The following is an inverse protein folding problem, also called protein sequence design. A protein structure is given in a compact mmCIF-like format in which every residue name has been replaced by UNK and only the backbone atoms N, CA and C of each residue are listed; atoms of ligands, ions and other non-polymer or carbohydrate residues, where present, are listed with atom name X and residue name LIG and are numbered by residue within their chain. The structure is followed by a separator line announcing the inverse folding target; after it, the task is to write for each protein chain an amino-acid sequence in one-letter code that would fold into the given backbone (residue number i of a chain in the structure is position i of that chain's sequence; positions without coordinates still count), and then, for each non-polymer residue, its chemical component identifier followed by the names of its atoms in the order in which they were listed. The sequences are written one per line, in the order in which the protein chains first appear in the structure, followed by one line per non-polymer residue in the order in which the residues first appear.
data_IF_613452411345
#
_entry.id   IF_613452411345
#
_cell.length_a   1.000
_cell.length_b   1.000
_cell.length_c   1.000
_cell.angle_alpha   90.00
_cell.angle_beta   90.00
_cell.angle_gamma   90.00
#
_symmetry.space_group_name_H-M   'P 1'
#
loop_
_entity.id
_entity.type
_entity.pdbx_description
1 polymer ?
#
# COMPACT_ATOMS: atom_id res chain seq x y z
N UNK A 1 -7.85 21.62 89.01
CA UNK A 1 -8.82 20.88 88.77
C UNK A 1 -7.96 21.02 87.60
N UNK A 2 -7.37 19.66 86.86
CA UNK A 2 -6.58 19.40 85.97
C UNK A 2 -6.97 19.19 84.43
N UNK A 3 -6.97 20.32 83.74
CA UNK A 3 -7.46 20.42 82.59
C UNK A 3 -5.97 19.78 81.35
N UNK A 4 -5.00 18.83 82.13
CA UNK A 4 -4.30 18.30 81.30
C UNK A 4 -4.61 17.04 80.87
N UNK A 5 -5.80 16.00 81.42
CA UNK A 5 -6.18 15.01 81.07
C UNK A 5 -6.76 14.76 79.74
N UNK A 6 -7.64 16.08 79.32
CA UNK A 6 -8.10 15.73 77.68
C UNK A 6 -6.99 15.73 76.46
N UNK A 7 -6.06 16.09 76.78
CA UNK A 7 -5.52 15.98 75.25
C UNK A 7 -4.78 14.69 74.93
N UNK A 8 -4.65 13.92 75.75
CA UNK A 8 -4.21 12.64 75.44
C UNK A 8 -5.00 11.67 74.72
N UNK A 9 -6.52 11.63 75.03
CA UNK A 9 -7.41 10.82 74.15
C UNK A 9 -7.57 11.74 72.86
N UNK A 10 -7.66 13.19 72.72
CA UNK A 10 -7.47 13.93 71.64
C UNK A 10 -6.50 13.53 70.52
N UNK A 11 -5.31 13.77 71.18
CA UNK A 11 -3.88 13.25 70.63
C UNK A 11 -4.20 11.32 69.92
N UNK A 12 -4.08 10.73 70.97
CA UNK A 12 -4.52 9.38 70.07
C UNK A 12 -5.43 9.32 68.93
N UNK A 13 -6.50 9.77 69.39
CA UNK A 13 -7.67 10.31 68.08
C UNK A 13 -7.05 10.73 66.93
N UNK A 14 -6.17 11.24 66.67
CA UNK A 14 -5.14 12.28 65.95
C UNK A 14 -4.73 11.62 64.82
N UNK A 15 -3.79 10.93 65.92
CA UNK A 15 -2.45 9.69 65.56
C UNK A 15 -3.13 8.53 65.11
N UNK A 16 -4.39 8.09 65.52
CA UNK A 16 -4.75 7.21 64.57
C UNK A 16 -5.66 7.61 63.31
N UNK A 17 -6.31 8.96 63.41
CA UNK A 17 -6.35 9.01 61.64
C UNK A 17 -5.54 9.38 60.76
N UNK A 18 -4.15 9.73 61.42
CA UNK A 18 -3.21 9.71 60.20
C UNK A 18 -2.63 8.32 59.80
N UNK A 19 -2.17 7.58 60.58
CA UNK A 19 -2.33 6.12 60.55
C UNK A 19 -3.62 5.35 59.75
N UNK A 20 -4.26 5.54 59.55
CA UNK A 20 -5.10 4.93 59.02
C UNK A 20 -4.82 5.96 57.43
N UNK A 21 -4.82 7.08 57.06
CA UNK A 21 -4.37 8.05 56.11
C UNK A 21 -3.43 7.76 55.24
N UNK A 22 -2.09 7.11 55.78
CA UNK A 22 -1.12 7.30 55.83
C UNK A 22 -1.55 5.16 54.92
N UNK A 23 -1.92 4.27 55.57
CA UNK A 23 -2.18 2.99 55.13
C UNK A 23 -3.09 3.22 53.75
N UNK A 24 -3.79 3.82 53.60
CA UNK A 24 -4.45 4.18 52.48
C UNK A 24 -3.94 4.32 51.54
N UNK A 25 -3.09 5.42 51.60
CA UNK A 25 -2.39 6.30 50.41
C UNK A 25 -1.02 5.21 50.25
N UNK A 26 -0.56 4.04 50.98
CA UNK A 26 0.17 2.99 50.59
C UNK A 26 -0.68 1.81 49.77
N UNK A 27 -1.91 1.87 49.64
CA UNK A 27 -2.90 0.77 48.83
C UNK A 27 -3.04 1.46 48.23
N UNK A 28 -3.49 2.38 47.77
CA UNK A 28 -3.79 3.70 46.61
C UNK A 28 -2.35 3.82 45.25
N UNK A 29 -1.13 3.92 46.18
CA UNK A 29 0.04 3.86 45.50
C UNK A 29 0.24 2.57 44.76
N UNK A 30 -0.13 1.32 45.30
CA UNK A 30 0.18 -0.28 45.39
C UNK A 30 -1.08 -0.27 43.83
N UNK A 31 -1.91 0.69 43.84
CA UNK A 31 -3.17 0.10 42.77
C UNK A 31 -2.58 1.08 41.88
N UNK A 32 -1.73 2.31 41.94
CA UNK A 32 -1.94 2.82 40.71
C UNK A 32 -0.42 2.10 39.98
N UNK A 33 0.62 1.61 40.43
CA UNK A 33 1.27 0.70 40.14
C UNK A 33 1.31 -0.21 39.20
N UNK A 34 0.24 -0.65 39.86
CA UNK A 34 -0.13 -2.31 39.60
C UNK A 34 -1.21 -2.05 38.13
N UNK A 35 -1.89 -0.86 37.70
CA UNK A 35 -2.78 -0.32 37.04
C UNK A 35 -1.95 0.08 35.76
N UNK A 36 -0.73 0.44 36.52
CA UNK A 36 0.54 0.62 35.08
C UNK A 36 1.25 -0.45 34.62
N UNK A 37 1.58 -0.89 35.41
CA UNK A 37 2.02 -2.85 34.59
C UNK A 37 0.57 -3.29 34.15
N UNK A 38 -0.27 -3.47 34.24
CA UNK A 38 -1.67 -3.85 33.77
C UNK A 38 -1.76 -3.46 32.26
N UNK A 39 -1.60 -1.80 31.97
CA UNK A 39 -1.54 -1.52 30.87
C UNK A 39 -0.54 -1.74 29.94
N UNK A 40 1.07 -1.78 30.51
CA UNK A 40 2.13 -2.47 29.54
C UNK A 40 1.99 -3.70 29.12
N UNK A 41 1.40 -4.74 30.06
CA UNK A 41 1.01 -6.30 29.64
C UNK A 41 -0.56 -5.77 28.44
N UNK A 42 -0.59 -5.20 28.76
CA UNK A 42 -2.30 -5.23 27.71
C UNK A 42 -1.52 -4.89 26.52
N UNK A 43 -0.67 -3.58 26.14
CA UNK A 43 -0.13 -3.04 25.15
C UNK A 43 1.00 -4.05 24.41
N UNK A 44 1.85 -4.61 25.07
CA UNK A 44 2.62 -6.05 24.60
C UNK A 44 1.32 -6.98 24.33
N UNK A 45 0.43 -7.34 25.26
CA UNK A 45 -0.48 -8.80 24.60
C UNK A 45 -1.72 -8.34 23.64
N UNK A 46 -1.41 -6.92 22.98
CA UNK A 46 -2.19 -6.84 22.14
C UNK A 46 -1.61 -6.80 20.83
N UNK A 47 0.10 -6.03 20.72
CA UNK A 47 0.80 -6.69 20.06
C UNK A 47 0.87 -8.15 19.48
N UNK A 48 1.13 -8.85 20.49
CA UNK A 48 1.31 -10.24 20.32
C UNK A 48 -0.19 -11.20 19.98
N UNK A 49 -1.19 -10.45 19.71
CA UNK A 49 -2.27 -10.77 19.06
C UNK A 49 -2.54 -10.50 17.87
N UNK A 50 -1.70 -9.17 17.67
CA UNK A 50 -1.59 -8.15 16.54
C UNK A 50 -0.84 -9.40 15.09
N UNK A 51 0.27 -9.96 15.63
CA UNK A 51 1.52 -11.04 15.02
C UNK A 51 0.16 -12.01 14.86
N UNK A 52 -0.80 -12.77 16.00
CA UNK A 52 -1.07 -13.96 16.03
C UNK A 52 -2.59 -14.05 15.05
N UNK A 53 -3.00 -12.83 14.29
CA UNK A 53 -4.13 -12.55 13.49
C UNK A 53 -3.49 -12.26 12.14
N UNK A 54 -2.06 -11.63 12.52
CA UNK A 54 -1.29 -11.84 10.87
C UNK A 54 -1.29 -13.56 10.04
N UNK A 55 -0.87 -13.97 10.86
CA UNK A 55 -0.72 -15.66 10.77
C UNK A 55 -1.47 -16.40 10.65
N UNK A 56 -2.72 -15.68 10.75
CA UNK A 56 -3.95 -16.56 10.97
C UNK A 56 -4.46 -17.63 12.14
N UNK A 57 -3.76 -17.79 13.17
CA UNK A 57 -3.91 -18.33 14.18
C UNK A 57 -5.38 -18.76 14.57
N UNK A 58 -5.23 -20.23 15.02
CA UNK A 58 -6.86 -20.10 15.39
C UNK A 58 -6.88 -19.37 16.71
N UNK A 59 -8.72 -18.81 16.85
CA UNK A 59 -9.13 -18.51 17.82
C UNK A 59 -8.71 -19.35 19.36
N UNK A 60 -8.46 -20.84 19.20
CA UNK A 60 -8.13 -21.15 20.30
C UNK A 60 -6.41 -21.02 20.65
N UNK A 61 -5.58 -20.93 19.93
CA UNK A 61 -4.50 -20.50 19.70
C UNK A 61 -4.15 -19.09 20.37
N UNK A 62 -4.48 -17.92 20.09
CA UNK A 62 -4.78 -16.73 20.63
C UNK A 62 -5.19 -16.43 22.09
N UNK A 63 -6.28 -17.49 22.31
CA UNK A 63 -6.73 -17.64 23.94
C UNK A 63 -5.84 -17.95 25.07
N UNK A 64 -5.14 -18.92 24.14
CA UNK A 64 -4.13 -19.70 24.77
C UNK A 64 -2.82 -18.77 24.66
N UNK A 65 -1.96 -17.95 24.21
CA UNK A 65 -1.61 -16.69 24.19
C UNK A 65 -1.65 -15.50 24.86
N UNK A 66 -3.23 -15.26 25.14
CA UNK A 66 -3.44 -14.72 25.79
C UNK A 66 -3.35 -14.92 27.44
N UNK A 67 -3.75 -15.73 27.66
CA UNK A 67 -3.77 -16.96 28.85
C UNK A 67 -2.22 -16.97 29.36
N UNK A 68 -1.27 -17.15 28.44
CA UNK A 68 0.10 -17.39 28.50
C UNK A 68 0.76 -15.86 28.77
N UNK A 69 0.23 -14.99 28.92
CA UNK A 69 0.29 -13.41 28.98
C UNK A 69 -0.11 -13.04 30.55
N UNK A 70 -1.32 -13.53 30.58
CA UNK A 70 -2.06 -13.72 32.22
C UNK A 70 -1.28 -14.15 33.11
N UNK A 71 -0.88 -15.41 32.79
CA UNK A 71 0.19 -16.27 33.76
C UNK A 71 1.61 -15.54 33.93
N UNK A 72 2.13 -14.56 33.68
CA UNK A 72 3.45 -14.08 33.58
C UNK A 72 3.11 -12.89 34.68
N UNK A 73 1.94 -12.92 34.72
CA UNK A 73 1.85 -11.30 35.82
C UNK A 73 1.85 -12.40 37.03
N UNK A 74 2.58 -11.94 38.14
CA UNK A 74 2.75 -12.21 39.68
C UNK A 74 1.21 -12.54 40.22
N UNK A 75 0.88 -13.65 40.58
CA UNK A 75 -0.29 -14.73 41.02
C UNK A 75 -0.51 -13.64 42.73
N UNK A 76 0.40 -13.35 43.25
CA UNK A 76 0.18 -12.62 44.27
C UNK A 76 -0.55 -11.44 45.11
N UNK A 77 -0.79 -10.62 43.51
CA UNK A 77 -1.33 -9.46 43.04
C UNK A 77 -2.82 -9.56 42.97
N UNK A 78 -3.32 -11.27 42.88
CA UNK A 78 -4.61 -11.47 42.18
C UNK A 78 -5.37 -11.67 40.81
N UNK A 79 -5.98 -12.42 41.03
CA UNK A 79 -6.21 -13.17 39.35
C UNK A 79 -6.35 -11.89 38.12
N UNK A 80 -5.36 -12.38 37.24
CA UNK A 80 -5.81 -11.92 36.16
C UNK A 80 -6.12 -12.28 35.03
N UNK A 81 -7.38 -11.45 34.08
CA UNK A 81 -7.63 -12.33 32.88
C UNK A 81 -7.25 -11.52 31.31
N UNK A 82 -6.78 -12.00 30.27
CA UNK A 82 -6.94 -11.19 29.40
C UNK A 82 -8.00 -11.77 28.29
N UNK A 83 -8.75 -10.94 27.25
CA UNK A 83 -9.41 -11.10 26.90
C UNK A 83 -9.79 -10.50 25.22
N UNK A 84 -9.96 -11.21 24.28
CA UNK A 84 -10.13 -10.51 23.03
C UNK A 84 -11.66 -10.61 22.75
N UNK A 85 -11.83 -8.92 21.95
CA UNK A 85 -13.30 -8.64 21.63
C UNK A 85 -13.10 -8.27 20.12
N UNK A 86 -13.91 -8.79 19.29
CA UNK A 86 -13.69 -8.80 18.12
C UNK A 86 -14.89 -7.30 17.94
N UNK A 87 -14.19 -6.41 17.20
CA UNK A 87 -14.99 -5.02 16.73
C UNK A 87 -15.17 -4.77 15.70
N UNK A 88 -15.18 -5.95 14.76
CA UNK A 88 -15.90 -5.65 13.23
C UNK A 88 -15.01 -5.27 12.49
N UNK A 89 -14.71 -4.95 11.34
CA UNK A 89 -13.82 -4.20 10.58
C UNK A 89 -12.31 -4.36 10.19
N UNK A 90 -12.21 -5.69 11.12
CA UNK A 90 -10.57 -5.94 11.27
C UNK A 90 -10.10 -5.42 12.31
N UNK A 91 -10.56 -4.75 13.46
CA UNK A 91 -10.38 -4.46 14.31
C UNK A 91 -10.75 -5.08 15.68
N UNK A 92 -9.89 -5.55 16.74
CA UNK A 92 -9.79 -6.09 17.68
C UNK A 92 -9.21 -5.16 18.79
N UNK A 93 -9.55 -5.10 20.46
CA UNK A 93 -9.81 -5.32 21.68
C UNK A 93 -9.54 -6.42 22.58
N UNK A 94 -8.07 -5.99 22.98
CA UNK A 94 -7.15 -6.83 24.13
C UNK A 94 -7.83 -6.25 25.41
N UNK A 95 -8.59 -6.75 26.41
CA UNK A 95 -9.17 -6.36 27.93
C UNK A 95 -8.37 -7.10 28.58
N UNK A 96 -7.42 -6.67 29.29
CA UNK A 96 -6.80 -7.08 30.61
C UNK A 96 -7.46 -6.70 32.07
N UNK A 97 -7.82 -7.89 33.15
CA UNK A 97 -8.75 -7.55 34.09
C UNK A 97 -8.20 -8.19 35.37
N UNK A 98 -7.56 -7.14 36.40
CA UNK A 98 -6.98 -7.58 37.56
C UNK A 98 -7.59 -7.66 38.82
N UNK A 99 -7.91 -8.59 39.80
CA UNK A 99 -8.35 -8.31 40.84
C UNK A 99 -7.38 -7.78 41.72
N UNK A 100 -7.36 -6.68 42.63
CA UNK A 100 -6.40 -6.34 42.96
C UNK A 100 -6.02 -6.86 44.89
N UNK A 101 -4.75 -7.06 45.72
CA UNK A 101 -4.34 -7.36 46.82
C UNK A 101 -5.10 -6.57 48.06
N UNK A 102 -5.93 -6.99 49.04
CA UNK A 102 -6.10 -5.70 50.11
C UNK A 102 -4.88 -6.00 51.29
N UNK A 103 -4.35 -4.97 51.34
CA UNK A 103 -3.54 -4.98 52.40
C UNK A 103 -4.00 -4.73 53.83
N UNK A 104 -4.33 -2.92 53.58
CA UNK A 104 -4.29 -1.81 54.55
C UNK A 104 -6.20 -2.12 55.08
N UNK A 105 -6.46 -2.00 53.23
CA UNK A 105 -7.94 -1.82 52.97
C UNK A 105 -8.51 -2.73 53.79
N UNK A 106 -8.24 -3.98 53.89
CA UNK A 106 -8.91 -5.23 54.68
C UNK A 106 -9.08 -5.06 55.92
N UNK A 107 -8.75 -3.84 56.98
CA UNK A 107 -8.91 -3.32 58.07
C UNK A 107 -10.35 -2.41 58.36
N UNK A 108 -10.34 -1.91 57.25
CA UNK A 108 -11.71 -1.06 56.81
C UNK A 108 -12.89 -1.64 56.24
N UNK A 109 -12.91 -2.85 56.06
CA UNK A 109 -14.11 -3.40 55.40
C UNK A 109 -14.00 -2.97 53.73
N UNK A 110 -13.46 -2.11 53.38
CA UNK A 110 -13.69 -1.77 51.86
C UNK A 110 -12.96 -2.23 50.97
N UNK A 111 -14.13 -2.42 49.90
CA UNK A 111 -13.68 -3.29 49.12
C UNK A 111 -12.54 -3.28 48.11
N UNK A 112 -11.50 -3.54 47.56
CA UNK A 112 -10.42 -3.01 46.42
C UNK A 112 -11.33 -3.28 45.54
N UNK A 113 -10.70 -1.88 44.47
CA UNK A 113 -10.93 -1.98 42.93
C UNK A 113 -10.72 -3.17 41.90
N UNK A 114 -11.43 -3.84 41.21
CA UNK A 114 -11.09 -4.39 39.94
C UNK A 114 -10.20 -3.34 38.91
N UNK A 115 -9.04 -3.64 38.62
CA UNK A 115 -8.26 -2.85 37.65
C UNK A 115 -8.61 -3.51 36.48
N UNK A 116 -9.02 -2.34 35.23
CA UNK A 116 -9.34 -2.66 33.97
C UNK A 116 -8.50 -1.99 33.06
N UNK A 117 -7.59 -2.58 31.66
CA UNK A 117 -7.46 -1.72 31.29
C UNK A 117 -7.71 -2.62 29.58
N UNK A 118 -7.13 -1.50 28.48
CA UNK A 118 -7.56 -2.24 26.92
C UNK A 118 -6.67 -1.43 26.45
N UNK A 119 -6.46 -2.05 24.89
CA UNK A 119 -5.44 -1.74 23.79
C UNK A 119 -5.93 -2.33 22.63
N UNK A 120 -6.31 -1.43 22.04
CA UNK A 120 -6.88 -2.02 20.66
C UNK A 120 -6.22 -2.12 20.12
N UNK A 121 -6.04 -2.85 18.54
CA UNK A 121 -4.99 -3.03 17.43
C UNK A 121 -6.68 -3.12 16.07
N UNK A 122 -6.04 -2.45 15.19
CA UNK A 122 -6.81 -2.04 13.84
C UNK A 122 -5.87 -3.04 12.67
N UNK A 123 -6.45 -3.40 11.63
CA UNK A 123 -5.73 -3.45 10.86
C UNK A 123 -6.16 -2.60 9.69
N UNK A 124 -5.62 -1.51 9.44
CA UNK A 124 -5.66 -0.19 8.48
C UNK A 124 -5.48 -1.47 7.44
N UNK A 125 -6.49 -0.66 5.92
CA UNK A 125 -6.08 -1.38 4.86
C UNK A 125 -5.07 -0.78 4.34
N UNK A 126 -3.95 -1.84 4.23
CA UNK A 126 -2.51 -1.17 3.09
C UNK A 126 -3.18 -0.56 2.39
N UNK A 127 -2.68 0.94 1.87
CA UNK A 127 -2.97 1.51 0.71
C UNK A 127 -2.75 1.10 -0.22
N UNK A 128 -3.38 0.39 -0.93
CA UNK A 128 -2.80 0.04 -2.66
C UNK A 128 -2.08 0.66 -3.42
N UNK A 129 -1.45 -0.25 -3.23
CA UNK A 129 0.26 0.33 -4.20
C UNK A 129 0.21 0.82 -5.69
N UNK A 130 0.22 2.14 -5.66
CA UNK A 130 0.48 2.70 -6.62
C UNK A 130 1.03 2.03 -7.81
N UNK A 131 2.25 1.60 -7.47
CA UNK A 131 3.02 0.86 -8.28
C UNK A 131 2.92 -0.50 -7.84
N UNK A 132 2.44 -1.66 -8.84
CA UNK A 132 2.32 -3.01 -8.62
C UNK A 132 2.77 -4.01 -9.54
N UNK A 133 4.42 -4.49 -9.12
CA UNK A 133 4.84 -5.80 -9.74
C UNK A 133 4.65 -7.28 -9.63
N UNK A 134 2.92 -7.75 -10.01
CA UNK A 134 2.04 -8.80 -9.74
C UNK A 134 2.72 -10.13 -9.73
N UNK A 135 3.91 -10.51 -10.47
CA UNK A 135 4.74 -11.46 -10.86
C UNK A 135 4.92 -12.27 -9.39
N UNK A 136 4.58 -13.24 -8.75
CA UNK A 136 5.32 -13.76 -7.51
C UNK A 136 6.73 -14.80 -7.56
N UNK A 137 6.65 -15.59 -9.03
CA UNK A 137 7.76 -16.24 -9.13
C UNK A 137 8.55 -15.79 -10.69
N UNK A 138 8.96 -14.81 -10.63
CA UNK A 138 9.54 -14.27 -12.18
C UNK A 138 10.45 -14.79 -12.55
N UNK A 139 11.09 -15.40 -14.10
CA UNK A 139 12.37 -15.18 -14.29
C UNK A 139 13.18 -14.73 -13.69
N UNK A 140 14.33 -15.34 -13.35
CA UNK A 140 15.73 -15.03 -12.32
C UNK A 140 15.22 -13.70 -11.18
N UNK A 141 13.58 -14.16 -10.19
CA UNK A 141 13.35 -13.62 -8.97
C UNK A 141 13.34 -12.34 -8.83
N UNK A 142 13.50 -11.64 -9.72
CA UNK A 142 12.95 -10.09 -10.28
C UNK A 142 11.95 -9.21 -10.46
N UNK A 143 11.14 -8.85 -9.50
CA UNK A 143 9.70 -8.02 -9.30
C UNK A 143 9.94 -6.50 -10.37
N UNK A 144 11.05 -5.97 -9.32
CA UNK A 144 11.28 -4.66 -9.45
C UNK A 144 12.61 -4.60 -9.80
N UNK A 145 13.31 -4.48 -11.08
CA UNK A 145 14.91 -4.30 -11.57
C UNK A 145 14.80 -2.80 -11.65
N UNK A 146 15.96 -2.31 -11.24
CA UNK A 146 16.20 -1.12 -11.74
C UNK A 146 17.71 -0.43 -11.79
N UNK A 147 18.36 -0.13 -12.73
CA UNK A 147 19.64 -0.35 -12.95
C UNK A 147 19.99 1.22 -13.67
N UNK A 148 21.37 1.55 -13.52
CA UNK A 148 22.25 2.51 -14.26
C UNK A 148 21.57 4.02 -14.30
N UNK A 149 21.25 4.37 -13.29
CA UNK A 149 20.97 6.10 -13.02
C UNK A 149 19.88 5.67 -12.61
N UNK A 150 18.94 5.10 -13.34
CA UNK A 150 17.14 4.56 -12.93
C UNK A 150 16.96 5.36 -11.64
N UNK A 151 15.30 6.16 -12.21
CA UNK A 151 14.83 6.80 -10.60
C UNK A 151 13.01 6.64 -10.87
N UNK A 152 12.75 5.99 -9.46
CA UNK A 152 11.75 5.89 -9.33
C UNK A 152 11.12 6.92 -7.90
N UNK A 153 10.22 8.05 -8.25
CA UNK A 153 9.90 8.79 -7.14
C UNK A 153 8.48 8.61 -7.56
N UNK A 154 7.79 8.40 -6.44
CA UNK A 154 6.32 8.03 -5.56
C UNK A 154 6.29 9.00 -4.56
N UNK A 155 5.04 10.36 -4.70
CA UNK A 155 4.16 10.74 -2.93
C UNK A 155 2.57 10.47 -3.11
N UNK A 156 2.46 10.24 -1.95
CA UNK A 156 1.05 10.30 -1.41
C UNK A 156 0.46 8.48 -1.58
N UNK A 157 1.39 7.47 -2.10
CA UNK A 157 1.44 6.09 -2.04
C UNK A 157 2.35 5.18 -1.83
N UNK A 158 2.25 3.50 -2.02
CA UNK A 158 3.13 2.66 -1.67
C UNK A 158 3.48 2.30 -2.92
N UNK A 159 4.91 1.12 -3.28
CA UNK A 159 5.27 0.87 -4.42
C UNK A 159 5.41 -0.75 -3.65
N UNK A 160 5.03 -1.96 -4.27
CA UNK A 160 5.36 -3.38 -3.89
C UNK A 160 5.61 -4.23 -5.14
N UNK A 161 6.29 -5.12 -5.22
CA UNK A 161 6.75 -5.81 -5.91
C UNK A 161 6.30 -7.35 -4.98
N UNK A 162 5.65 -8.92 -5.36
CA UNK A 162 5.24 -9.65 -5.32
C UNK A 162 5.87 -10.60 -5.62
N UNK A 163 7.26 -10.64 -6.40
CA UNK A 163 8.16 -11.52 -6.14
C UNK A 163 8.74 -12.09 -5.18
N UNK A 164 9.04 -13.41 -4.92
CA UNK A 164 9.71 -13.61 -3.56
C UNK A 164 10.97 -14.16 -3.74
N UNK A 165 11.67 -14.05 -5.22
CA UNK A 165 13.21 -14.46 -5.09
C UNK A 165 14.02 -13.45 -4.31
N UNK A 166 15.07 -13.67 -4.40
CA UNK A 166 16.22 -12.65 -3.05
C UNK A 166 16.70 -11.76 -3.54
N UNK A 167 16.50 -11.04 -5.02
CA UNK A 167 16.38 -9.56 -5.03
C UNK A 167 15.31 -9.42 -5.93
N UNK A 168 13.78 -9.39 -5.20
CA UNK A 168 12.54 -9.33 -5.20
C UNK A 168 12.53 -8.17 -6.05
N UNK A 169 12.99 -6.63 -5.33
CA UNK A 169 13.88 -5.77 -6.01
C UNK A 169 14.98 -5.70 -5.96
N UNK A 170 15.73 -5.03 -7.36
CA UNK A 170 16.76 -5.48 -7.82
C UNK A 170 17.59 -4.51 -8.28
N UNK A 171 18.39 -3.74 -7.71
CA UNK A 171 18.83 -2.18 -7.45
C UNK A 171 20.46 -2.33 -7.57
N UNK A 172 21.06 -1.52 -8.72
CA UNK A 172 22.30 -1.89 -9.24
C UNK A 172 22.43 -0.21 -9.86
N UNK A 173 22.93 1.12 -9.15
CA UNK A 173 23.51 2.64 -9.36
C UNK A 173 21.90 3.01 -9.56
N UNK A 174 20.80 2.57 -8.68
CA UNK A 174 19.40 3.20 -8.88
C UNK A 174 18.91 3.60 -7.66
N UNK A 175 17.81 4.81 -7.72
CA UNK A 175 17.33 5.17 -6.38
C UNK A 175 15.87 5.18 -6.50
N UNK A 176 15.35 4.51 -5.53
CA UNK A 176 13.96 4.78 -4.94
C UNK A 176 13.70 5.81 -3.86
N UNK A 177 12.93 6.82 -4.15
CA UNK A 177 12.23 7.78 -3.63
C UNK A 177 10.56 7.40 -2.89
N UNK A 178 10.36 7.46 -1.95
CA UNK A 178 8.62 6.84 -1.51
C UNK A 178 8.57 7.88 -0.68
N UNK A 179 7.34 8.78 -0.40
CA UNK A 179 6.58 9.42 0.38
C UNK A 179 5.46 9.57 0.74
N UNK A 180 5.30 9.27 1.99
CA UNK A 180 3.56 8.99 2.23
C UNK A 180 3.72 10.78 2.79
N UNK A 181 2.38 11.62 3.37
CA UNK A 181 2.33 13.01 3.21
C UNK A 181 2.95 13.39 4.15
N UNK A 182 3.18 12.37 5.33
CA UNK A 182 3.83 12.53 6.50
C UNK A 182 5.29 12.16 6.98
N UNK A 183 5.31 11.82 5.60
CA UNK A 183 7.35 10.66 6.03
C UNK A 183 7.37 10.43 5.27
N UNK A 184 8.74 9.09 4.86
CA UNK A 184 8.86 7.81 4.06
C UNK A 184 7.86 6.72 3.95
N UNK A 185 7.36 6.84 2.29
CA UNK A 185 6.54 5.99 2.11
C UNK A 185 7.07 4.33 2.09
N UNK A 186 5.96 3.80 1.54
CA UNK A 186 5.98 1.88 1.81
C UNK A 186 6.95 1.37 0.76
N UNK A 187 7.92 0.83 0.74
CA UNK A 187 8.21 -0.38 -0.35
C UNK A 187 7.87 -1.72 0.25
N UNK A 188 6.77 -2.49 -0.31
CA UNK A 188 6.37 -3.69 0.20
C UNK A 188 7.30 -4.65 -0.84
N UNK A 189 7.73 -5.71 -0.53
CA UNK A 189 8.63 -6.66 -1.17
C UNK A 189 8.16 -8.40 -0.96
N UNK A 190 7.81 -9.14 -1.47
CA UNK A 190 7.41 -10.93 -1.38
C UNK A 190 8.73 -11.53 -1.20
N UNK A 191 9.83 -11.22 -1.54
CA UNK A 191 11.20 -11.91 -1.12
C UNK A 191 12.43 -10.65 -0.71
N UNK A 192 13.23 -10.50 -1.34
CA UNK A 192 14.83 -9.83 -0.80
C UNK A 192 14.39 -8.75 -1.63
N UNK A 193 15.58 -7.90 -1.05
CA UNK A 193 16.53 -6.69 -1.40
C UNK A 193 17.47 -6.28 -1.83
N UNK A 194 17.51 -6.64 -3.16
CA UNK A 194 19.46 -6.85 -3.70
C UNK A 194 19.88 -4.83 -4.00
N UNK A 195 20.34 -4.45 -3.24
CA UNK A 195 21.18 -3.51 -3.56
C UNK A 195 22.84 -3.29 -3.88
N UNK A 196 23.21 -2.74 -4.95
CA UNK A 196 24.77 -2.79 -5.22
C UNK A 196 25.13 -1.26 -6.07
N UNK A 197 26.42 -0.93 -6.10
CA UNK A 197 26.90 -0.24 -6.37
C UNK A 197 26.00 1.43 -5.70
N UNK A 198 26.14 1.78 -4.76
CA UNK A 198 25.82 3.02 -4.44
C UNK A 198 24.12 3.57 -5.04
N UNK A 199 23.39 2.97 -4.36
CA UNK A 199 21.97 3.21 -4.32
C UNK A 199 21.47 4.12 -3.18
N UNK A 200 19.76 4.57 -3.33
CA UNK A 200 19.33 4.97 -2.40
C UNK A 200 18.01 4.75 -2.39
N UNK A 201 17.43 4.07 -0.99
CA UNK A 201 15.87 4.06 -1.15
C UNK A 201 15.39 4.59 -0.41
N UNK A 202 14.52 5.63 0.20
CA UNK A 202 13.88 6.11 1.00
C UNK A 202 12.82 5.89 1.65
N UNK A 203 12.34 4.57 0.82
CA UNK A 203 11.25 4.36 1.75
C UNK A 203 11.36 3.29 3.08
N UNK A 204 10.57 2.73 3.63
CA UNK A 204 10.31 1.74 4.85
C UNK A 204 10.44 0.34 3.57
N UNK A 205 11.20 -0.21 3.94
CA UNK A 205 10.95 -1.40 3.40
C UNK A 205 10.76 -2.74 4.33
N UNK A 206 8.99 -3.23 3.99
CA UNK A 206 8.44 -3.94 4.27
C UNK A 206 8.36 -5.65 3.62
N UNK A 207 8.34 -6.26 4.40
CA UNK A 207 7.90 -7.99 3.89
C UNK A 207 6.33 -7.91 4.02
N UNK A 208 5.90 -7.83 2.80
CA UNK A 208 4.37 -8.13 2.46
C UNK A 208 3.88 -9.08 2.03
N UNK A 209 2.62 -9.45 2.02
CA UNK A 209 2.49 -10.61 1.47
C UNK A 209 2.18 -10.27 -0.23
N UNK A 210 1.60 -11.02 -0.80
CA UNK A 210 1.68 -10.35 -1.99
C UNK A 210 -0.27 -10.37 -2.37
N UNK A 211 0.45 -8.98 -3.01
CA UNK A 211 -0.98 -8.02 -3.19
C UNK A 211 -1.72 -8.54 -4.57
N UNK A 212 -2.86 -8.93 -4.28
CA UNK A 212 -3.87 -8.99 -5.63
C UNK A 212 -4.02 -8.36 -6.60
N UNK A 213 -4.24 -8.73 -7.69
CA UNK A 213 -4.59 -7.63 -8.69
C UNK A 213 -5.97 -6.80 -9.00
N UNK A 214 -6.00 -5.37 -8.13
CA UNK A 214 -7.23 -4.49 -8.21
C UNK A 214 -8.11 -4.70 -9.13
N UNK A 215 -7.83 -4.97 -10.58
CA UNK A 215 -8.23 -4.35 -11.64
C UNK A 215 -8.89 -5.91 -11.95
N UNK A 216 -8.66 -6.93 -11.99
CA UNK A 216 -8.82 -8.27 -12.81
C UNK A 216 -10.08 -9.03 -12.28
N UNK A 217 -11.01 -8.47 -10.93
CA UNK A 217 -12.15 -8.62 -10.93
C UNK A 217 -13.11 -7.88 -11.32
N UNK A 218 -13.11 -6.34 -11.48
CA UNK A 218 -13.50 -5.61 -12.01
C UNK A 218 -13.58 -5.38 -13.43
N UNK A 219 -12.61 -5.48 -14.25
CA UNK A 219 -12.33 -5.07 -15.34
C UNK A 219 -12.32 -6.73 -16.41
N UNK A 220 -13.87 -7.33 -16.65
CA UNK A 220 -14.08 -8.23 -17.89
C UNK A 220 -13.43 -8.12 -19.24
N UNK A 221 -13.25 -9.35 -20.06
CA UNK A 221 -12.38 -9.13 -20.79
C UNK A 221 -13.16 -8.06 -21.93
N UNK A 222 -12.33 -7.53 -22.68
CA UNK A 222 -13.21 -5.99 -23.11
C UNK A 222 -13.54 -7.08 -24.37
N UNK A 223 -14.75 -6.33 -24.97
CA UNK A 223 -15.25 -6.72 -26.46
C UNK A 223 -14.85 -5.36 -27.28
N UNK A 224 -14.28 -5.33 -28.46
CA UNK A 224 -13.93 -4.71 -29.38
C UNK A 224 -15.13 -4.23 -30.07
N UNK A 225 -15.62 -2.85 -30.00
CA UNK A 225 -16.85 -2.30 -30.66
C UNK A 225 -16.47 -1.02 -31.21
N UNK A 226 -17.08 -0.17 -32.10
CA UNK A 226 -17.14 0.76 -33.11
C UNK A 226 -16.46 0.92 -34.09
N UNK A 227 -15.97 1.30 -35.34
CA UNK A 227 -15.92 1.83 -36.73
C UNK A 227 -14.52 0.91 -36.76
N UNK A 228 -14.35 0.16 -37.94
CA UNK A 228 -12.90 -0.44 -38.32
C UNK A 228 -12.29 -0.16 -38.88
N UNK A 229 -11.03 0.27 -38.56
CA UNK A 229 -9.82 1.21 -39.28
C UNK A 229 -8.88 -0.30 -39.74
N UNK A 230 -9.07 -0.74 -40.40
CA UNK A 230 -8.55 -1.82 -41.46
C UNK A 230 -6.89 -1.27 -41.93
N UNK A 231 -6.42 0.10 -41.82
CA UNK A 231 -5.30 0.60 -41.85
C UNK A 231 -4.73 1.83 -41.69
N UNK A 232 -5.11 2.09 -40.68
CA UNK A 232 -4.77 3.66 -39.73
C UNK A 232 -3.44 3.47 -39.11
N UNK A 233 -2.41 2.47 -39.04
CA UNK A 233 -1.67 2.79 -38.01
C UNK A 233 -0.14 2.24 -39.85
N UNK A 234 -0.45 1.59 -40.64
CA UNK A 234 0.61 1.91 -42.26
C UNK A 234 0.97 2.89 -42.69
N UNK A 235 0.13 4.04 -42.16
CA UNK A 235 0.22 5.48 -43.14
C UNK A 235 1.62 5.86 -43.48
N UNK A 236 2.40 5.11 -44.05
CA UNK A 236 3.64 5.51 -44.92
C UNK A 236 3.47 6.78 -45.43
N UNK A 237 1.99 7.28 -45.44
CA UNK A 237 1.82 8.67 -46.03
C UNK A 237 3.06 9.56 -45.76
N UNK A 238 3.10 10.04 -47.08
CA UNK A 238 4.26 11.49 -47.00
C UNK A 238 3.40 12.90 -47.10
N UNK A 239 2.47 12.82 -46.44
CA UNK A 239 1.19 13.41 -46.04
C UNK A 239 1.09 14.26 -44.71
N UNK A 240 1.45 15.09 -43.65
CA UNK A 240 1.07 15.69 -42.63
C UNK A 240 0.70 14.91 -41.15
N UNK A 241 0.22 15.79 -40.39
CA UNK A 241 -0.58 15.26 -39.05
C UNK A 241 -1.59 14.88 -39.43
N UNK A 242 -2.08 13.82 -38.81
CA UNK A 242 -3.68 13.30 -38.55
C UNK A 242 -4.18 13.26 -37.26
N UNK A 243 -5.53 12.87 -37.52
CA UNK A 243 -6.72 13.25 -36.48
C UNK A 243 -7.42 11.65 -36.72
N UNK A 244 -7.15 11.19 -35.69
CA UNK A 244 -8.05 9.79 -35.21
C UNK A 244 -9.06 9.64 -34.50
N UNK A 245 -9.89 9.08 -35.15
CA UNK A 245 -11.53 8.88 -34.31
C UNK A 245 -11.46 7.45 -33.32
N UNK A 246 -12.28 7.54 -32.18
CA UNK A 246 -12.10 6.10 -31.16
C UNK A 246 -12.92 4.94 -32.22
N UNK A 247 -12.50 3.76 -32.09
CA UNK A 247 -12.97 2.43 -33.01
C UNK A 247 -12.21 1.68 -32.93
N UNK A 248 -11.87 0.29 -33.58
CA UNK A 248 -11.00 -1.02 -33.65
C UNK A 248 -10.14 -0.22 -34.95
N UNK A 249 -8.87 -0.59 -34.23
CA UNK A 249 -7.46 -0.05 -34.81
C UNK A 249 -7.19 -1.87 -35.52
N UNK A 250 -7.34 -2.85 -36.70
CA UNK A 250 -7.54 -3.85 -36.71
C UNK A 250 -6.05 -4.14 -37.81
N UNK A 251 -4.90 -3.63 -37.53
CA UNK A 251 -3.96 -3.84 -38.61
C UNK A 251 -2.55 -2.89 -37.20
N UNK A 252 -3.15 -2.35 -36.15
CA UNK A 252 -2.14 -1.72 -35.15
C UNK A 252 -2.43 -0.26 -35.35
N UNK A 253 -1.67 0.87 -34.44
CA UNK A 253 -1.60 1.36 -34.79
C UNK A 253 0.26 2.37 -34.68
N UNK A 254 0.56 2.60 -35.51
CA UNK A 254 2.19 3.51 -35.67
C UNK A 254 2.24 4.66 -36.12
N UNK A 255 2.58 5.12 -35.40
CA UNK A 255 2.68 6.91 -35.39
C UNK A 255 4.62 6.99 -35.49
N UNK A 256 4.85 7.73 -36.65
CA UNK A 256 6.25 7.40 -36.97
C UNK A 256 6.53 8.67 -37.85
N UNK A 257 8.04 9.07 -37.76
CA UNK A 257 8.70 10.09 -39.49
C UNK A 257 8.45 11.20 -38.36
N UNK A 258 8.77 11.72 -37.19
CA UNK A 258 8.63 12.99 -36.26
C UNK A 258 7.24 14.35 -36.38
N UNK A 259 6.05 13.04 -37.14
CA UNK A 259 4.94 13.79 -36.94
C UNK A 259 4.02 14.08 -35.74
N UNK A 260 3.14 14.75 -35.38
CA UNK A 260 2.36 15.03 -34.72
C UNK A 260 0.83 14.31 -35.26
N UNK A 261 -0.10 13.58 -34.30
CA UNK A 261 -1.05 12.46 -34.51
C UNK A 261 -1.88 12.75 -33.44
N UNK A 262 -2.97 13.55 -33.37
CA UNK A 262 -3.86 13.74 -32.82
C UNK A 262 -5.15 12.59 -32.75
N UNK A 263 -5.59 12.47 -31.14
CA UNK A 263 -6.70 10.83 -30.94
C UNK A 263 -7.63 11.72 -30.38
N UNK A 264 -9.01 11.91 -31.08
CA UNK A 264 -9.96 12.34 -30.34
C UNK A 264 -10.30 11.33 -29.14
N UNK A 265 -11.40 12.07 -28.41
CA UNK A 265 -11.96 11.45 -27.15
C UNK A 265 -12.42 9.96 -27.04
N UNK A 266 -12.29 8.79 -26.52
CA UNK A 266 -12.80 7.66 -26.77
C UNK A 266 -11.77 6.38 -26.47
N UNK A 267 -12.52 5.15 -26.79
CA UNK A 267 -11.39 3.81 -27.02
C UNK A 267 -11.50 3.18 -28.41
N UNK A 268 -9.69 2.81 -27.94
CA UNK A 268 -9.19 2.53 -28.99
C UNK A 268 -8.77 1.17 -28.79
N UNK A 269 -9.52 0.31 -29.73
CA UNK A 269 -9.35 -1.31 -29.87
C UNK A 269 -8.13 -1.32 -30.95
N UNK A 270 -6.60 -1.61 -29.86
CA UNK A 270 -5.86 -2.38 -31.21
C UNK A 270 -5.80 -3.67 -31.57
N UNK A 271 -6.88 -4.25 -32.48
CA UNK A 271 -6.80 -5.74 -32.58
C UNK A 271 -5.61 -6.76 -33.43
N UNK A 272 -5.59 -5.80 -33.92
CA UNK A 272 -4.01 -6.50 -35.07
C UNK A 272 -2.92 -6.02 -35.18
N UNK A 273 -2.29 -5.59 -33.78
CA UNK A 273 -1.20 -4.86 -34.21
C UNK A 273 -0.31 -4.28 -32.49
N UNK A 274 0.31 -3.48 -33.09
CA UNK A 274 0.97 -2.69 -31.71
C UNK A 274 0.00 -1.22 -32.05
N UNK A 275 0.27 -0.73 -30.74
CA UNK A 275 0.21 0.58 -30.34
C UNK A 275 1.92 1.27 -30.08
N UNK A 276 1.94 2.01 -31.11
CA UNK A 276 3.67 2.59 -31.29
C UNK A 276 3.80 3.65 -31.40
N UNK A 277 4.65 4.91 -30.86
CA UNK A 277 5.24 6.22 -31.52
C UNK A 277 6.30 6.16 -31.43
N UNK A 278 6.68 6.06 -32.67
CA UNK A 278 8.33 6.01 -32.72
C UNK A 278 8.83 7.16 -33.67
N UNK A 279 10.37 7.42 -33.95
CA UNK A 279 11.23 8.43 -34.73
C UNK A 279 10.47 9.45 -34.46
N UNK A 280 11.07 9.84 -33.23
CA UNK A 280 10.03 11.37 -32.99
C UNK A 280 9.12 11.58 -33.24
N UNK A 281 7.76 10.83 -33.59
CA UNK A 281 6.56 11.28 -33.95
C UNK A 281 5.80 10.98 -32.05
N UNK A 282 4.82 12.13 -32.48
CA UNK A 282 3.77 12.67 -31.02
C UNK A 282 2.45 11.85 -31.16
N UNK A 283 2.47 11.45 -30.11
CA UNK A 283 0.68 11.03 -30.11
C UNK A 283 -0.01 12.16 -28.99
N UNK A 284 -1.16 12.84 -29.38
CA UNK A 284 -1.61 14.28 -28.49
C UNK A 284 -3.10 13.74 -28.48
N UNK A 285 -3.70 13.37 -27.14
CA UNK A 285 -5.32 13.31 -27.06
C UNK A 285 -6.09 14.81 -26.75
N UNK A 286 -6.66 14.64 -27.68
CA UNK A 286 -7.79 15.77 -27.52
C UNK A 286 -9.14 15.22 -26.78
N UNK A 287 -8.61 15.31 -25.38
CA UNK A 287 -10.09 14.70 -24.48
C UNK A 287 -9.48 13.15 -23.89
N UNK A 288 -10.29 13.19 -22.88
CA UNK A 288 -9.83 11.43 -22.24
C UNK A 288 -10.14 10.08 -23.31
N UNK A 289 -8.87 9.82 -23.31
CA UNK A 289 -9.42 8.56 -24.37
C UNK A 289 -9.02 6.70 -23.30
N UNK A 290 -9.14 6.28 -23.81
CA UNK A 290 -8.71 4.47 -23.95
C UNK A 290 -8.24 3.62 -24.67
N UNK A 291 -6.88 3.28 -24.14
CA UNK A 291 -6.09 2.67 -25.17
C UNK A 291 -6.07 0.95 -24.41
N UNK A 292 -6.83 0.10 -25.37
CA UNK A 292 -6.71 -1.20 -25.36
C UNK A 292 -6.33 -2.39 -26.14
N UNK A 293 -5.00 -2.55 -25.97
CA UNK A 293 -4.09 -3.45 -26.90
C UNK A 293 -4.60 -5.10 -26.39
N UNK A 294 -5.12 -5.63 -27.90
CA UNK A 294 -5.90 -6.70 -27.68
C UNK A 294 -4.95 -7.96 -28.38
N UNK A 295 -5.28 -9.18 -28.83
CA UNK A 295 -4.95 -10.37 -29.25
C UNK A 295 -3.10 -10.10 -29.63
N UNK A 296 -2.43 -10.08 -28.38
CA UNK A 296 -1.12 -10.49 -28.43
C UNK A 296 -0.40 -9.17 -28.56
N UNK A 297 -0.66 -8.31 -29.40
CA UNK A 297 -0.38 -7.04 -29.37
C UNK A 297 0.60 -6.34 -28.33
N UNK A 298 1.74 -5.39 -28.47
CA UNK A 298 2.40 -4.62 -27.56
C UNK A 298 2.10 -3.22 -27.38
N UNK A 299 2.40 -2.62 -26.48
CA UNK A 299 2.88 -0.53 -26.47
C UNK A 299 3.99 -0.35 -26.32
N UNK A 300 4.65 0.34 -27.47
CA UNK A 300 5.71 0.94 -27.83
C UNK A 300 5.81 2.43 -27.90
N UNK A 301 6.56 3.09 -27.03
CA UNK A 301 6.75 4.61 -27.22
C UNK A 301 8.05 4.73 -26.86
N UNK A 302 8.77 4.80 -28.07
CA UNK A 302 10.20 5.10 -28.52
C UNK A 302 10.39 6.29 -28.80
N UNK A 303 10.25 7.73 -28.39
CA UNK A 303 10.74 9.11 -28.44
C UNK A 303 11.90 9.29 -28.52
N UNK A 304 12.69 10.27 -29.18
CA UNK A 304 13.77 10.72 -29.48
C UNK A 304 13.23 12.39 -28.94
N UNK A 305 12.32 13.04 -29.16
CA UNK A 305 11.82 14.18 -28.76
C UNK A 305 11.69 14.06 -28.04
N UNK A 306 12.05 15.23 -26.80
CA UNK A 306 11.41 15.76 -25.55
C UNK A 306 10.47 16.42 -25.93
N UNK A 307 9.34 15.81 -26.55
CA UNK A 307 7.63 16.07 -26.25
C UNK A 307 7.14 15.17 -25.77
N UNK A 308 6.69 15.65 -25.04
CA UNK A 308 5.31 15.03 -23.57
C UNK A 308 4.37 14.53 -23.97
N UNK A 309 3.97 13.47 -24.56
CA UNK A 309 2.24 12.55 -25.11
C UNK A 309 2.04 13.01 -23.39
N UNK A 310 1.13 13.53 -23.83
CA UNK A 310 0.36 13.83 -22.20
C UNK A 310 -1.43 12.86 -22.59
N UNK A 311 -1.54 11.96 -22.08
CA UNK A 311 -2.89 10.97 -21.84
C UNK A 311 -3.88 11.38 -20.67
N UNK A 312 -4.98 11.24 -20.96
CA UNK A 312 -5.89 11.69 -20.16
C UNK A 312 -7.02 9.72 -19.95
N UNK A 313 -7.27 9.34 -18.67
CA UNK A 313 -8.44 8.37 -18.98
C UNK A 313 -9.58 9.20 -18.87
N UNK A 314 -10.86 8.29 -18.88
CA UNK A 314 -12.19 8.74 -18.70
C UNK A 314 -12.49 8.78 -17.87
N UNK A 315 -13.31 9.50 -16.76
CA UNK A 315 -13.55 9.42 -15.89
C UNK A 315 -14.98 8.20 -15.36
N UNK A 316 -15.74 7.97 -16.82
CA UNK A 316 -16.92 7.83 -16.57
C UNK A 316 -16.89 6.43 -17.47
N UNK A 317 -17.83 5.43 -17.74
CA UNK A 317 -17.86 4.41 -18.66
C UNK A 317 -17.62 3.01 -17.76
N UNK A 318 -17.27 2.26 -18.74
CA UNK A 318 -16.93 0.78 -18.37
C UNK A 318 -15.74 0.83 -18.20
N UNK A 319 -14.35 1.44 -18.60
CA UNK A 319 -12.72 2.01 -18.69
C UNK A 319 -12.88 3.14 -18.02
N UNK A 320 -13.60 3.67 -16.81
CA UNK A 320 -13.21 4.81 -16.06
C UNK A 320 -12.08 4.12 -15.60
N UNK A 321 -11.24 5.42 -15.19
CA UNK A 321 -9.51 5.58 -14.64
C UNK A 321 -8.51 4.85 -15.83
N UNK A 322 -9.11 3.68 -16.35
CA UNK A 322 -8.13 3.06 -17.68
C UNK A 322 -7.65 3.63 -18.59
N UNK A 323 -6.60 3.64 -18.66
CA UNK A 323 -6.02 4.50 -20.10
C UNK A 323 -4.98 3.56 -20.93
N UNK A 324 -4.41 2.80 -20.41
CA UNK A 324 -3.36 1.81 -21.31
C UNK A 324 -3.66 0.68 -20.50
N UNK A 325 -4.36 -0.12 -21.90
CA UNK A 325 -4.60 -1.99 -21.15
C UNK A 325 -3.80 -2.66 -22.36
N UNK A 326 -3.01 -3.53 -21.51
CA UNK A 326 -3.01 -4.21 -22.48
C UNK A 326 -3.58 -5.76 -21.82
N UNK A 327 -4.53 -6.27 -22.71
CA UNK A 327 -5.02 -7.47 -22.47
C UNK A 327 -4.37 -9.17 -22.40
N UNK A 328 -4.32 -9.38 -21.27
CA UNK A 328 -3.88 -10.98 -20.82
C UNK A 328 -4.67 -11.71 -22.04
N UNK A 329 -3.69 -12.54 -22.98
CA UNK A 329 -3.81 -13.47 -23.17
C UNK A 329 -2.92 -14.49 -22.93
N UNK A 330 -2.37 -14.59 -21.46
CA UNK A 330 -1.54 -15.59 -21.56
C UNK A 330 0.05 -15.55 -21.05
N UNK A 331 0.58 -15.20 -22.49
CA UNK A 331 1.94 -15.09 -22.19
C UNK A 331 2.29 -13.44 -22.91
N UNK A 332 3.00 -12.77 -22.88
CA UNK A 332 3.20 -11.39 -23.20
C UNK A 332 5.17 -11.82 -23.24
N UNK A 333 5.41 -11.72 -24.96
CA UNK A 333 6.75 -12.38 -25.08
C UNK A 333 7.49 -11.02 -25.16
N UNK A 334 6.50 -9.96 -26.15
CA UNK A 334 6.83 -8.45 -26.24
C UNK A 334 6.66 -7.63 -24.90
N UNK A 335 7.81 -7.30 -24.60
CA UNK A 335 7.60 -6.08 -23.55
C UNK A 335 6.82 -5.03 -23.74
N UNK A 336 6.18 -4.34 -22.53
CA UNK A 336 5.54 -2.51 -23.02
C UNK A 336 6.95 -1.76 -22.77
N UNK A 337 7.31 -0.95 -23.75
CA UNK A 337 8.46 -0.12 -23.43
C UNK A 337 8.30 1.30 -23.58
N UNK A 338 9.12 2.04 -23.04
CA UNK A 338 9.38 3.28 -23.47
C UNK A 338 11.07 3.51 -22.93
N UNK A 339 10.98 3.99 -24.18
CA UNK A 339 12.19 4.73 -24.24
C UNK A 339 12.89 5.50 -25.34
N UNK A 340 14.23 5.75 -25.18
CA UNK A 340 15.06 6.75 -25.79
C UNK A 340 14.79 8.30 -25.98
N UNK A 341 14.19 8.78 -24.53
CA UNK A 341 14.10 10.18 -24.30
C UNK A 341 12.71 10.58 -23.90
N UNK A 342 11.76 9.25 -24.39
CA UNK A 342 10.22 9.79 -24.30
C UNK A 342 9.92 10.25 -23.03
N UNK A 343 9.34 11.15 -23.32
CA UNK A 343 8.42 12.38 -22.15
C UNK A 343 6.50 11.33 -22.25
N UNK A 344 6.43 10.69 -21.47
CA UNK A 344 5.02 10.17 -20.95
C UNK A 344 4.37 10.54 -20.12
N UNK A 345 3.60 11.80 -20.19
CA UNK A 345 2.83 12.35 -19.01
C UNK A 345 0.97 11.71 -19.46
N UNK A 346 0.82 10.84 -17.91
CA UNK A 346 -0.58 10.78 -17.81
C UNK A 346 -1.25 11.03 -16.85
N UNK A 347 -2.73 10.51 -16.74
CA UNK A 347 -3.68 10.43 -15.67
C UNK A 347 -4.38 9.52 -15.90
N UNK A 348 -4.39 8.20 -15.08
CA UNK A 348 -5.08 7.31 -15.08
C UNK A 348 -4.30 6.22 -14.71
N UNK A 349 -4.75 4.87 -15.07
CA UNK A 349 -4.15 3.56 -14.87
C UNK A 349 -3.58 3.05 -16.07
N UNK A 350 -2.11 2.48 -16.03
CA UNK A 350 -1.18 1.81 -17.12
C UNK A 350 -1.49 0.62 -16.48
N UNK A 351 -2.39 -0.82 -16.90
CA UNK A 351 -2.70 -2.03 -16.47
C UNK A 351 -2.37 -2.90 -17.63
N UNK A 352 -0.81 -3.80 -17.19
CA UNK A 352 -0.22 -4.41 -18.41
C UNK A 352 -0.07 -5.98 -17.46
N UNK A 353 -1.29 -6.63 -17.72
CA UNK A 353 -1.18 -8.04 -16.45
C UNK A 353 -0.74 -9.26 -17.30
N UNK A 354 0.70 -9.71 -16.92
CA UNK A 354 1.32 -10.95 -17.64
C UNK A 354 2.59 -10.11 -18.69
N UNK A 355 2.98 -8.94 -18.23
CA UNK A 355 3.48 -8.20 -19.29
C UNK A 355 5.09 -7.92 -18.24
N UNK A 356 6.09 -7.69 -19.12
CA UNK A 356 7.22 -6.71 -18.89
C UNK A 356 6.95 -5.00 -19.09
N UNK A 357 6.82 -4.28 -18.21
CA UNK A 357 6.94 -3.10 -18.21
C UNK A 357 8.72 -2.90 -18.40
N UNK A 358 9.16 -1.99 -19.26
CA UNK A 358 10.73 -1.42 -19.87
C UNK A 358 10.33 -0.14 -20.01
N UNK A 359 11.73 0.71 -18.96
CA UNK A 359 11.44 1.87 -19.28
C UNK A 359 12.92 1.99 -19.03
N UNK A 360 13.41 2.79 -20.69
CA UNK A 360 14.82 2.76 -21.02
C UNK A 360 15.33 3.98 -21.38
N UNK A 361 17.04 4.04 -21.43
CA UNK A 361 17.39 5.25 -22.23
C UNK A 361 16.73 6.55 -22.05
N UNK A 362 17.04 6.91 -21.06
CA UNK A 362 16.25 8.54 -19.86
C UNK A 362 14.76 8.75 -20.91
N UNK A 363 13.94 7.51 -20.68
CA UNK A 363 12.77 7.87 -21.22
C UNK A 363 12.18 8.66 -19.43
N UNK A 364 11.11 9.01 -19.22
CA UNK A 364 10.60 10.12 -18.11
C UNK A 364 8.91 9.41 -18.24
N UNK A 365 8.62 8.85 -17.16
CA UNK A 365 6.98 8.74 -17.08
C UNK A 365 6.66 9.07 -15.76
N UNK A 366 5.66 10.68 -16.34
CA UNK A 366 5.00 11.35 -14.72
C UNK A 366 3.58 11.92 -14.67
N UNK A 367 3.05 11.84 -13.96
CA UNK A 367 1.87 11.82 -13.62
C UNK A 367 1.31 13.39 -13.90
N UNK A 368 0.65 13.73 -14.34
CA UNK A 368 -0.66 14.71 -13.77
C UNK A 368 -1.69 15.22 -12.80
N UNK A 369 -2.46 14.19 -12.02
CA UNK A 369 -3.05 14.11 -11.08
C UNK A 369 -3.40 12.82 -10.26
N UNK A 370 -4.28 12.85 -9.05
CA UNK A 370 -4.52 12.36 -7.99
C UNK A 370 -4.67 11.02 -8.10
N UNK A 371 -4.93 10.24 -9.28
CA UNK A 371 -5.66 8.80 -9.52
C UNK A 371 -4.74 8.21 -10.68
N UNK A 372 -3.71 8.03 -10.20
CA UNK A 372 -2.49 7.33 -10.89
C UNK A 372 -2.35 5.71 -10.37
N UNK A 373 -2.01 5.26 -11.41
CA UNK A 373 -1.30 3.41 -10.78
C UNK A 373 -0.74 2.90 -12.08
N UNK A 374 -0.36 2.23 -12.01
CA UNK A 374 0.91 1.21 -12.43
C UNK A 374 1.08 -0.37 -12.30
N UNK A 375 0.61 -1.10 -13.02
CA UNK A 375 0.47 -2.32 -12.84
C UNK A 375 0.59 -3.34 -13.67
N UNK A 376 1.76 -3.92 -13.59
CA UNK A 376 2.68 -4.62 -14.46
C UNK A 376 3.32 -6.17 -14.09
N UNK A 377 3.46 -6.91 -15.06
CA UNK A 377 3.88 -8.18 -14.11
C UNK A 377 5.50 -8.74 -14.20
N UNK A 378 6.58 -7.22 -14.04
CA UNK A 378 7.58 -7.10 -13.62
C UNK A 378 7.59 -5.48 -14.52
N UNK A 379 8.87 -5.16 -13.51
CA UNK A 379 9.24 -3.79 -13.85
C UNK A 379 9.91 -3.52 -13.64
N UNK A 380 11.12 -3.04 -15.17
CA UNK A 380 12.35 -2.97 -15.53
C UNK A 380 12.48 -1.01 -15.85
N UNK A 381 13.49 -1.00 -15.08
CA UNK A 381 13.96 0.64 -15.52
C UNK A 381 15.47 0.39 -15.41
N UNK A 382 16.05 1.50 -16.72
CA UNK A 382 17.44 1.54 -17.07
C UNK A 382 18.03 2.31 -17.69
N UNK A 383 19.18 3.18 -17.61
CA UNK A 383 19.54 3.86 -18.31
C UNK A 383 19.21 5.20 -18.20
N UNK A 384 19.65 5.96 -17.14
CA UNK A 384 18.31 7.26 -16.33
C UNK A 384 17.66 7.69 -16.41
N UNK A 385 16.56 6.27 -16.99
CA UNK A 385 15.08 6.45 -16.98
C UNK A 385 14.21 6.99 -15.60
N UNK A 386 13.16 7.73 -15.92
CA UNK A 386 12.92 8.33 -14.93
C UNK A 386 11.23 7.40 -14.32
N UNK A 387 10.65 7.52 -13.22
CA UNK A 387 8.96 7.08 -13.20
C UNK A 387 8.99 8.50 -11.69
N UNK A 388 7.81 8.96 -12.49
CA UNK A 388 7.31 9.76 -10.94
C UNK A 388 6.17 10.35 -11.41
N UNK A 389 5.40 9.54 -10.09
CA UNK A 389 3.51 9.03 -9.74
C UNK A 389 3.43 9.78 -8.39
N UNK A 390 2.98 11.28 -8.80
CA UNK A 390 2.49 11.82 -7.28
C UNK A 390 0.76 11.82 -7.57
N UNK A 391 0.66 11.21 -6.35
CA UNK A 391 -0.92 10.78 -5.50
C UNK A 391 -1.41 11.54 -4.55
N UNK A 392 -2.24 12.58 -4.86
CA UNK A 392 -2.48 13.25 -4.25
C UNK A 392 -4.12 12.55 -3.37
N UNK A 393 -4.44 11.56 -3.95
CA UNK A 393 -5.61 11.00 -3.09
C UNK A 393 -5.56 9.11 -3.66
N UNK A 394 -4.63 8.43 -2.72
CA UNK A 394 -4.82 6.97 -3.02
C UNK A 394 -5.91 6.63 -2.73
N UNK A 395 -7.00 6.88 -2.14
CA UNK A 395 -8.03 6.21 -1.77
C UNK A 395 -9.40 6.65 -2.64
N UNK A 396 -9.40 7.26 -4.01
CA UNK A 396 -10.50 7.67 -4.59
C UNK A 396 -10.98 6.23 -5.84
N UNK A 397 -9.92 5.91 -5.89
CA UNK A 397 -9.87 4.51 -6.93
C UNK A 397 -10.46 3.38 -6.35
N UNK A 398 -9.69 3.41 -4.87
CA UNK A 398 -10.07 2.02 -4.25
C UNK A 398 -12.16 1.89 -3.42
N UNK A 399 -12.42 3.55 -3.35
CA UNK A 399 -13.77 3.60 -3.61
C UNK A 399 -14.55 3.18 -4.83
N UNK A 400 -14.24 3.49 -5.83
CA UNK A 400 -14.78 3.60 -7.01
C UNK A 400 -14.44 1.91 -7.71
N UNK A 401 -13.72 1.38 -7.30
CA UNK A 401 -13.52 0.04 -7.95
C UNK A 401 -13.59 -1.06 -7.16
N UNK A 402 -13.89 -0.46 -5.78
CA UNK A 402 -14.56 -1.66 -4.71
C UNK A 402 -13.18 -2.69 -4.06
N UNK A 403 -12.27 -1.92 -4.18
CA UNK A 403 -10.33 -2.24 -3.29
C UNK A 403 -10.38 -1.95 -2.33
N UNK A 404 -11.86 -2.48 -1.36
CA UNK A 404 -11.18 -2.80 0.17
C UNK A 404 -10.11 -3.75 0.36
N UNK A 405 -8.64 -3.38 0.43
CA UNK A 405 -7.56 -4.47 0.08
C UNK A 405 -7.21 -4.91 1.65
N UNK A 406 -8.19 -6.33 2.30
CA UNK A 406 -7.41 -6.91 3.29
C UNK A 406 -5.81 -7.18 3.43
N UNK A 407 -5.82 -6.31 3.25
CA UNK A 407 -4.00 -6.99 3.41
C UNK A 407 -3.12 -5.96 4.27
N UNK A 408 -3.43 -5.41 5.47
CA UNK A 408 -2.40 -4.49 6.16
C UNK A 408 -2.14 -5.12 7.59
N UNK A 409 -1.03 -5.08 8.09
CA UNK A 409 -0.80 -5.26 9.68
C UNK A 409 -1.44 -4.54 10.59
N UNK A 410 -1.64 -5.66 11.43
CA UNK A 410 -2.21 -5.37 12.73
C UNK A 410 -1.23 -3.90 13.80
N UNK A 411 -1.77 -2.42 13.70
CA UNK A 411 -1.05 -1.66 14.54
C UNK A 411 -2.05 -1.15 15.67
N UNK A 412 -1.19 -1.10 16.97
CA UNK A 412 -1.56 -0.51 18.31
C UNK A 412 -2.34 0.41 18.07
N UNK A 413 -4.00 0.61 18.19
CA UNK A 413 -4.64 2.20 18.15
C UNK A 413 -4.15 2.80 19.46
N UNK A 414 -3.77 3.73 19.99
CA UNK A 414 -3.76 4.40 21.19
C UNK A 414 -4.91 5.68 21.26
#
# INVERSE_FOLDING_TARGET
MNDRGSIMPLAALIVGLLCIALAFSMDAGVWRQQAARLQEDVDMAAYAVSIAKEDSMSAVDVTKMLQAHADRLPAESGATSFTLTDLGNNRYRVTGTRATSKHFSRILGINAPTLSSTAEISKDGEPAPCVLATNTSPAGGRGIEMNNNARMTISGCSVQSNATGAGSVHLTQAFITVTDGSGPGKLCHGGGVYEANGNAVSATKEQCPAAADPLASSLGVPVANGTTYANPGTDYSWYGSKTFQPGIYSSGFVANNGRTHYLQAGTYYVTGGNFEAQSGAKVIANGPITIIVMNGGTIRITDYSSTENSFQAPQTGPYAGVLLWRVNTGSCPDPITFAGGAGFKYDGILYFPGCLLDISNDAAITTRSDFTYVLADRIKMVGGSRMNIDVDNPYGLASNLGGGGGGGNYALVK
#
